data_IF_932007217639
#
_entry.id   IF_932007217639
#
_cell.length_a   1.000
_cell.length_b   1.000
_cell.length_c   1.000
_cell.angle_alpha   90.00
_cell.angle_beta   90.00
_cell.angle_gamma   90.00
#
_symmetry.space_group_name_H-M   'P 1'
#
loop_
_entity.id
_entity.type
_entity.pdbx_description
1 polymer ?
#
# COMPACT_ATOMS: atom_id res chain seq x y z
N UNK A 1 11.00 4.99 -9.84
CA UNK A 1 9.89 5.97 -9.43
C UNK A 1 10.65 6.45 -8.32
N UNK A 2 10.33 7.73 -7.90
CA UNK A 2 11.19 8.58 -7.40
C UNK A 2 10.44 8.54 -5.27
N UNK A 3 11.46 7.93 -4.97
CA UNK A 3 11.14 8.21 -3.30
C UNK A 3 12.80 8.95 -3.61
N UNK A 4 12.08 10.31 -2.46
CA UNK A 4 12.94 11.27 -2.27
C UNK A 4 14.02 10.77 -1.38
N UNK A 5 15.11 11.49 -1.96
CA UNK A 5 16.72 10.86 -1.16
C UNK A 5 16.50 11.36 0.46
N UNK A 6 15.86 12.61 0.37
CA UNK A 6 15.50 12.85 2.32
C UNK A 6 14.70 11.68 3.66
N UNK A 7 13.87 10.89 2.59
CA UNK A 7 13.16 9.75 2.92
C UNK A 7 14.00 8.50 3.56
N UNK A 8 14.80 8.11 2.13
CA UNK A 8 15.43 6.77 2.28
C UNK A 8 17.04 7.40 2.92
N UNK A 9 17.52 8.44 3.33
CA UNK A 9 18.19 9.05 4.51
C UNK A 9 17.79 8.51 5.57
N UNK A 10 16.62 8.43 6.06
CA UNK A 10 16.07 8.37 7.39
C UNK A 10 16.28 6.30 7.73
N UNK A 11 17.01 5.41 6.44
CA UNK A 11 17.01 4.61 6.58
C UNK A 11 18.72 4.06 6.28
N UNK A 12 20.12 4.15 7.47
CA UNK A 12 21.38 3.77 6.72
C UNK A 12 21.69 2.80 6.63
N UNK A 13 20.96 1.91 7.41
CA UNK A 13 20.82 0.35 6.78
C UNK A 13 20.66 -0.09 5.67
N UNK A 14 19.42 0.28 4.93
CA UNK A 14 19.10 0.14 3.98
C UNK A 14 19.84 0.80 2.57
N UNK A 15 20.41 1.74 2.62
CA UNK A 15 21.58 2.95 2.28
C UNK A 15 22.50 2.51 2.64
N UNK A 16 23.42 1.67 3.07
CA UNK A 16 24.32 0.87 3.08
C UNK A 16 24.08 -0.74 1.90
N UNK A 17 23.59 -1.01 2.58
CA UNK A 17 23.20 -2.16 1.62
C UNK A 17 23.14 -2.09 0.14
N UNK A 18 22.43 -0.92 -0.09
CA UNK A 18 22.80 -0.55 -1.52
C UNK A 18 23.66 -0.13 -2.08
N UNK A 19 24.88 0.21 -1.30
CA UNK A 19 26.09 0.71 -1.66
C UNK A 19 26.27 2.34 -1.83
N UNK A 20 25.14 3.24 -0.97
CA UNK A 20 25.02 4.10 -1.20
C UNK A 20 24.21 4.76 -2.50
N UNK A 21 23.33 3.49 -3.29
CA UNK A 21 22.89 4.06 -4.57
C UNK A 21 21.32 4.23 -3.92
N UNK A 22 21.21 5.00 -4.31
CA UNK A 22 19.30 5.30 -3.61
C UNK A 22 18.10 5.19 -4.89
N UNK A 23 18.64 4.69 -5.99
CA UNK A 23 17.64 3.47 -7.02
C UNK A 23 17.57 2.31 -6.35
N UNK A 24 18.91 1.91 -6.59
CA UNK A 24 19.34 0.56 -6.01
C UNK A 24 18.23 0.21 -4.40
N UNK A 25 18.64 1.44 -3.37
CA UNK A 25 17.84 0.92 -2.17
C UNK A 25 16.47 0.99 -2.61
N UNK A 26 16.02 1.84 -3.26
CA UNK A 26 14.42 2.06 -3.48
C UNK A 26 13.78 0.91 -3.85
N UNK A 27 14.39 0.16 -4.98
CA UNK A 27 14.60 -1.20 -5.49
C UNK A 27 14.38 -2.47 -4.94
N UNK A 28 15.22 -2.34 -3.71
CA UNK A 28 15.72 -3.60 -2.81
C UNK A 28 13.79 -4.07 -2.28
N UNK A 29 14.49 -5.61 -2.54
CA UNK A 29 12.70 -6.35 -1.55
C UNK A 29 12.85 -5.88 -0.35
N UNK A 30 11.73 -5.52 0.18
CA UNK A 30 11.55 -5.22 2.01
C UNK A 30 10.89 -6.55 2.68
N UNK A 31 11.06 -7.61 2.43
CA UNK A 31 10.41 -9.01 2.74
C UNK A 31 8.62 -8.77 3.14
N UNK A 32 8.28 -7.99 2.54
CA UNK A 32 6.76 -7.66 2.46
C UNK A 32 5.68 -8.57 1.42
N UNK A 33 4.32 -8.58 1.21
CA UNK A 33 3.75 -8.85 0.11
C UNK A 33 2.91 -7.62 -0.06
N UNK A 34 2.62 -7.45 -0.85
CA UNK A 34 1.55 -6.64 -1.63
C UNK A 34 -0.45 -6.81 -1.65
N UNK A 35 -1.32 -6.90 -1.32
CA UNK A 35 -2.67 -7.45 -1.41
C UNK A 35 -2.65 -8.55 -2.55
N UNK A 36 -1.80 -8.48 -3.57
CA UNK A 36 -2.23 -9.46 -4.40
C UNK A 36 -0.92 -11.09 -4.20
N UNK A 37 -0.32 -10.64 -2.93
CA UNK A 37 0.70 -11.61 -3.01
C UNK A 37 2.05 -11.23 -3.43
N UNK A 38 2.17 -10.18 -4.29
CA UNK A 38 3.44 -10.15 -4.69
C UNK A 38 4.26 -9.38 -4.21
N UNK A 39 6.05 -9.75 -4.19
CA UNK A 39 6.79 -8.92 -3.41
C UNK A 39 6.70 -7.53 -3.96
N UNK A 40 7.09 -7.24 -2.45
CA UNK A 40 7.32 -5.45 -2.49
C UNK A 40 8.68 -5.34 -2.41
N UNK A 41 8.85 -3.80 -2.91
CA UNK A 41 10.30 -3.41 -2.99
C UNK A 41 9.83 -1.94 -2.08
N UNK A 42 11.02 -1.50 -1.51
CA UNK A 42 11.09 -0.51 -0.78
C UNK A 42 10.32 1.30 -0.82
N UNK A 43 10.29 1.14 -2.38
CA UNK A 43 9.51 2.18 -2.54
C UNK A 43 8.04 2.27 -2.32
N UNK A 44 7.72 1.24 -2.59
CA UNK A 44 6.11 0.35 -2.08
C UNK A 44 5.64 1.05 -0.85
N UNK A 45 6.73 1.25 0.35
CA UNK A 45 6.55 1.06 1.96
C UNK A 45 6.77 2.80 1.58
N UNK A 46 7.14 3.34 0.95
CA UNK A 46 7.14 5.22 1.19
C UNK A 46 5.64 5.30 0.35
N UNK A 47 5.23 4.90 -0.55
CA UNK A 47 3.62 4.97 -1.00
C UNK A 47 2.96 4.88 0.01
N UNK A 48 2.89 3.43 0.53
CA UNK A 48 1.89 2.73 1.47
C UNK A 48 2.14 3.45 2.67
N UNK A 49 3.07 4.69 3.11
CA UNK A 49 3.39 5.00 4.45
C UNK A 49 3.94 4.05 5.58
N UNK A 50 4.38 3.28 5.27
CA UNK A 50 5.20 1.77 6.07
C UNK A 50 6.66 2.34 5.97
N UNK A 51 6.98 1.63 7.36
CA UNK A 51 8.55 1.15 7.65
C UNK A 51 9.38 -0.19 6.91
N UNK A 52 10.30 0.36 5.66
CA UNK A 52 10.46 -0.30 4.84
C UNK A 52 11.34 -1.46 6.00
N UNK A 53 12.03 -1.31 6.75
CA UNK A 53 13.25 -2.03 7.66
C UNK A 53 12.19 -2.68 9.02
N UNK A 54 10.93 -2.69 8.81
CA UNK A 54 10.12 -3.50 9.86
C UNK A 54 8.74 -4.18 9.01
N UNK A 55 9.42 -5.60 8.92
CA UNK A 55 8.05 -6.72 8.15
C UNK A 55 6.71 -6.36 8.61
N UNK A 56 6.97 -6.03 10.12
CA UNK A 56 5.48 -5.67 10.50
C UNK A 56 4.91 -4.63 10.37
N UNK A 57 5.31 -3.61 9.57
CA UNK A 57 4.63 -2.61 9.10
C UNK A 57 3.61 -2.71 8.09
N UNK A 58 2.28 -2.67 8.29
CA UNK A 58 2.30 -3.40 7.01
C UNK A 58 0.70 -2.18 7.08
N UNK A 59 0.40 -1.58 5.59
CA UNK A 59 -1.07 -1.36 5.16
C UNK A 59 -2.31 -1.75 5.43
N UNK A 60 -3.03 -1.73 6.53
CA UNK A 60 -4.30 -2.27 6.68
C UNK A 60 -5.47 -1.78 5.77
N UNK A 61 -5.97 -2.78 5.60
CA UNK A 61 -8.13 -2.02 5.16
C UNK A 61 -8.46 -2.64 6.58
N UNK A 62 -9.59 -1.97 7.01
CA UNK A 62 -10.30 -2.33 8.70
C UNK A 62 -11.80 -1.79 6.88
N UNK A 63 -12.55 -3.07 7.22
CA UNK A 63 -14.33 -2.60 6.36
C UNK A 63 -15.01 -2.81 7.39
N UNK A 64 -16.04 -2.20 8.03
CA UNK A 64 -17.04 -1.49 8.63
C UNK A 64 -18.62 -2.15 7.80
N UNK A 65 -19.86 -3.02 7.99
CA UNK A 65 -20.98 -2.49 6.96
C UNK A 65 -21.93 -1.64 8.17
N UNK A 66 -22.00 -1.01 7.76
CA UNK A 66 -22.79 0.29 8.20
C UNK A 66 -24.65 0.23 7.34
N UNK A 67 -25.54 -0.18 8.34
CA UNK A 67 -26.79 -0.10 7.00
C UNK A 67 -26.76 -0.74 5.79
N UNK A 68 -25.97 -1.96 5.76
CA UNK A 68 -25.54 -2.49 4.12
C UNK A 68 -24.51 -2.21 3.72
N UNK A 69 -24.11 -0.80 3.70
CA UNK A 69 -23.22 -0.03 2.88
C UNK A 69 -21.75 -0.08 3.49
N UNK A 70 -20.75 -1.00 2.29
CA UNK A 70 -19.26 -1.05 3.34
C UNK A 70 -18.49 0.19 3.49
N UNK A 71 -18.05 0.55 4.52
CA UNK A 71 -17.16 1.43 5.13
C UNK A 71 -16.08 1.49 5.35
N UNK A 72 -14.97 1.51 4.21
CA UNK A 72 -13.22 1.01 4.49
C UNK A 72 -12.76 1.98 4.79
N UNK A 73 -11.80 1.98 6.01
CA UNK A 73 -10.71 2.91 6.40
C UNK A 73 -9.64 2.28 6.17
N UNK A 74 -8.82 2.77 6.67
CA UNK A 74 -7.01 2.19 6.23
C UNK A 74 -5.75 2.99 7.56
N UNK A 75 -4.84 2.22 7.68
CA UNK A 75 -3.63 2.75 8.40
C UNK A 75 -2.45 2.08 7.88
N UNK A 76 -1.62 3.04 8.12
CA UNK A 76 -1.42 4.36 7.91
C UNK A 76 -2.12 5.17 6.95
N UNK A 77 -3.16 5.96 7.38
CA UNK A 77 -3.72 6.94 6.90
C UNK A 77 -3.08 7.96 6.51
N UNK A 78 -2.57 9.13 5.59
CA UNK A 78 -1.49 9.59 4.99
C UNK A 78 -2.56 11.03 4.57
N UNK A 79 -3.81 11.02 4.31
CA UNK A 79 -4.68 11.93 3.90
C UNK A 79 -4.15 12.42 2.53
N UNK A 80 -4.23 13.79 2.39
CA UNK A 80 -3.96 14.40 0.80
C UNK A 80 -2.56 14.29 0.05
N UNK A 81 -1.41 13.41 1.13
CA UNK A 81 -0.38 13.60 0.28
C UNK A 81 -0.09 11.95 -0.40
N UNK A 82 -1.36 11.02 -0.15
CA UNK A 82 -1.68 10.00 -1.09
C UNK A 82 -3.21 10.48 -1.80
N UNK A 83 -3.22 9.33 -2.92
CA UNK A 83 -4.53 9.02 -3.69
C UNK A 83 -4.73 8.19 -2.98
N UNK A 84 -5.77 7.35 -2.36
CA UNK A 84 -6.59 6.47 -2.02
C UNK A 84 -8.10 6.04 -2.83
N UNK A 85 -7.15 4.89 -3.73
CA UNK A 85 -8.31 4.29 -4.47
C UNK A 85 -9.33 3.01 -3.89
N UNK A 86 -10.63 3.20 -4.05
CA UNK A 86 -11.59 1.92 -3.37
C UNK A 86 -12.14 1.05 -4.68
N UNK A 87 -11.80 0.11 -4.53
CA UNK A 87 -12.37 -1.31 -5.03
C UNK A 87 -12.91 -1.85 -4.49
N UNK A 88 -14.37 -2.36 -4.98
CA UNK A 88 -15.20 -3.33 -4.55
C UNK A 88 -15.70 -4.33 -5.60
N UNK A 89 -15.47 -5.79 -5.57
CA UNK A 89 -15.92 -6.92 -6.15
C UNK A 89 -16.61 -7.43 -5.47
N UNK A 90 -17.75 -8.09 -5.94
CA UNK A 90 -19.06 -9.45 -6.15
C UNK A 90 -18.36 -10.90 -5.64
N UNK A 91 -17.36 -10.84 -6.45
CA UNK A 91 -16.81 -12.69 -5.97
C UNK A 91 -15.24 -12.45 -5.98
N UNK A 92 -14.49 -13.39 -5.52
CA UNK A 92 -13.09 -13.64 -5.64
C UNK A 92 -12.92 -14.28 -7.01
N UNK A 93 -13.42 -14.61 -7.72
CA UNK A 93 -13.13 -16.10 -8.98
C UNK A 93 -13.86 -15.23 -10.13
N UNK A 94 -14.82 -14.11 -9.81
CA UNK A 94 -15.50 -13.70 -11.34
C UNK A 94 -15.62 -12.10 -11.23
N UNK A 95 -15.88 -11.27 -11.84
CA UNK A 95 -15.90 -9.88 -11.80
C UNK A 95 -15.18 -9.40 -12.48
N UNK A 96 -14.99 -7.86 -12.62
CA UNK A 96 -13.89 -7.00 -12.53
C UNK A 96 -13.97 -6.27 -10.78
N UNK A 97 -12.52 -5.88 -10.75
CA UNK A 97 -12.49 -4.48 -9.61
C UNK A 97 -13.43 -3.33 -10.23
N UNK A 98 -14.32 -3.00 -9.53
CA UNK A 98 -14.90 -1.57 -9.78
C UNK A 98 -15.16 -0.54 -8.46
N UNK A 99 -15.23 0.63 -9.01
CA UNK A 99 -15.58 1.37 -7.46
C UNK A 99 -17.27 1.31 -7.17
N UNK A 100 -16.89 0.27 -5.61
CA UNK A 100 -17.96 -0.17 -5.19
C UNK A 100 -19.14 0.92 -5.01
N UNK A 101 -20.33 1.02 -5.55
CA UNK A 101 -21.25 1.85 -5.45
C UNK A 101 -22.45 1.24 -4.64
N UNK A 102 -22.59 0.25 -4.04
CA UNK A 102 -23.41 -0.25 -3.66
C UNK A 102 -23.07 -1.28 -2.80
N UNK A 103 -24.72 -2.20 -2.42
CA UNK A 103 -24.41 -3.84 -1.21
C UNK A 103 -24.02 -4.60 -1.55
N UNK A 104 -23.64 -4.52 -3.53
CA UNK A 104 -23.66 -5.65 -4.49
C UNK A 104 -22.10 -6.38 -4.07
N UNK A 105 -21.17 -5.39 -3.75
CA UNK A 105 -19.49 -5.66 -3.51
C UNK A 105 -19.34 -6.78 -1.79
N UNK A 106 -18.71 -7.51 -1.92
CA UNK A 106 -18.16 -8.57 -0.86
C UNK A 106 -16.87 -8.55 -0.73
N UNK A 107 -15.89 -8.35 -1.82
CA UNK A 107 -14.65 -8.05 -1.51
C UNK A 107 -14.36 -6.70 -1.58
N UNK A 108 -13.15 -5.84 -1.12
CA UNK A 108 -13.01 -5.18 -0.88
C UNK A 108 -10.74 -5.32 -1.21
N UNK A 109 -10.48 -3.57 -1.79
CA UNK A 109 -9.15 -3.53 -1.58
C UNK A 109 -8.77 -1.88 -1.97
N UNK A 110 -7.79 -1.10 -1.27
CA UNK A 110 -7.76 0.05 -1.19
C UNK A 110 -6.21 0.04 -2.18
N UNK A 111 -6.49 0.64 -3.35
CA UNK A 111 -5.17 1.29 -4.10
C UNK A 111 -4.26 2.42 -3.39
N UNK A 112 -2.92 2.33 -3.05
CA UNK A 112 -2.56 3.74 -2.93
C UNK A 112 -1.40 4.12 -3.86
N UNK A 113 -1.77 5.63 -4.47
CA UNK A 113 -0.38 6.22 -5.10
C UNK A 113 -0.32 7.60 -4.97
N UNK A 114 0.96 8.01 -5.17
CA UNK A 114 1.24 8.96 -5.20
C UNK A 114 0.03 10.50 -5.81
N UNK A 115 -0.05 11.10 -5.27
CA UNK A 115 -0.76 12.07 -6.17
C UNK A 115 -0.31 12.18 -7.59
#
# INVERSE_FOLDING_TARGET
MSVPFAWLDGYPSLMAAAGGDYEAAASMANGKRDGAGNAMAVWQDYVAGTCPTNPGALFRCLIEMRQGTPVLKWEPDLGNERVYTIWGRSSLLVGEWVTPTNASSRFFRVEVSLP
#
